data_IF_568808298297
#
_entry.id   IF_568808298297
#
_cell.length_a   1.000
_cell.length_b   1.000
_cell.length_c   1.000
_cell.angle_alpha   90.00
_cell.angle_beta   90.00
_cell.angle_gamma   90.00
#
_symmetry.space_group_name_H-M   'P 1'
#
loop_
_entity.id
_entity.type
_entity.pdbx_description
1 polymer ?
#
# COMPACT_ATOMS: atom_id res chain seq x y z
N UNK A 1 -18.77 15.24 9.85
CA UNK A 1 -19.13 14.05 8.49
C UNK A 1 -18.01 13.03 8.69
N UNK A 2 -18.37 12.19 8.89
CA UNK A 2 -17.83 10.93 8.37
C UNK A 2 -17.32 10.70 7.22
N UNK A 3 -15.93 10.76 6.84
CA UNK A 3 -15.60 10.81 5.49
C UNK A 3 -15.40 9.68 5.20
N UNK A 4 -15.80 9.20 3.82
CA UNK A 4 -15.94 7.67 3.87
C UNK A 4 -14.29 7.29 3.59
N UNK A 5 -14.40 5.34 3.97
CA UNK A 5 -13.45 4.69 3.39
C UNK A 5 -13.64 3.29 3.49
N UNK A 6 -13.22 3.54 2.07
CA UNK A 6 -12.17 3.87 1.48
C UNK A 6 -12.71 5.14 0.79
N UNK A 7 -11.77 5.73 0.92
CA UNK A 7 -11.83 7.58 0.12
C UNK A 7 -12.12 6.96 -1.45
N UNK A 8 -12.57 8.09 -2.72
CA UNK A 8 -11.68 7.70 -4.14
C UNK A 8 -10.87 8.81 -4.11
N UNK A 9 -9.44 8.48 -4.34
CA UNK A 9 -8.77 9.52 -4.17
C UNK A 9 -8.29 9.80 -5.92
N UNK A 10 -8.93 9.28 -6.71
CA UNK A 10 -8.46 9.31 -8.51
C UNK A 10 -9.54 8.61 -9.11
N UNK A 11 -10.73 9.24 -10.06
CA UNK A 11 -11.15 8.84 -10.68
C UNK A 11 -10.78 8.51 -11.99
N UNK A 12 -11.19 7.29 -12.83
CA UNK A 12 -9.98 6.74 -13.90
C UNK A 12 -10.06 8.44 -14.81
N UNK A 13 -11.29 9.18 -15.24
CA UNK A 13 -11.37 10.43 -15.67
C UNK A 13 -12.13 11.73 -15.23
N UNK A 14 -11.43 12.70 -14.35
CA UNK A 14 -12.27 13.46 -13.99
C UNK A 14 -13.04 14.59 -15.00
N UNK A 15 -13.27 14.24 -16.32
CA UNK A 15 -14.38 14.73 -17.28
C UNK A 15 -15.30 13.83 -17.30
N UNK A 16 -15.05 12.37 -16.85
CA UNK A 16 -15.94 11.65 -16.92
C UNK A 16 -15.79 10.29 -15.45
N UNK A 17 -16.34 11.24 -14.26
CA UNK A 17 -15.96 10.09 -12.99
C UNK A 17 -16.66 8.67 -12.79
N UNK A 18 -17.81 8.80 -13.73
CA UNK A 18 -18.11 7.21 -13.95
C UNK A 18 -17.55 6.31 -14.46
N UNK A 19 -16.90 6.75 -15.43
CA UNK A 19 -16.30 5.96 -16.50
C UNK A 19 -15.57 5.39 -16.40
N UNK A 20 -15.60 3.75 -17.19
CA UNK A 20 -14.37 2.67 -16.54
C UNK A 20 -14.06 1.80 -17.98
N UNK A 21 -12.60 2.30 -18.59
CA UNK A 21 -12.15 1.74 -19.81
C UNK A 21 -12.27 0.34 -19.51
N UNK A 22 -12.10 -0.45 -18.24
CA UNK A 22 -11.51 -1.88 -17.98
C UNK A 22 -10.62 -1.85 -17.46
N UNK A 23 -10.07 -0.96 -16.74
CA UNK A 23 -8.75 -1.09 -15.88
C UNK A 23 -8.93 -1.50 -14.88
N UNK A 24 -8.41 -1.93 -14.19
CA UNK A 24 -8.25 -2.81 -12.68
C UNK A 24 -8.41 -1.79 -11.93
N UNK A 25 -9.22 -1.92 -10.78
CA UNK A 25 -9.06 -0.45 -9.93
C UNK A 25 -7.97 -0.52 -8.91
N UNK A 26 -7.33 0.18 -8.42
CA UNK A 26 -6.56 0.13 -7.47
C UNK A 26 -6.69 0.47 -5.50
N UNK A 27 -6.25 -0.12 -4.67
CA UNK A 27 -6.77 0.25 -3.12
C UNK A 27 -5.32 0.44 -2.90
N UNK A 28 -5.11 1.13 -1.96
CA UNK A 28 -3.61 2.25 -1.54
C UNK A 28 -3.84 2.32 -0.11
N UNK A 29 -3.34 1.53 0.80
CA UNK A 29 -3.22 1.94 2.44
C UNK A 29 -2.07 2.54 3.07
N UNK A 30 -2.48 3.69 3.54
CA UNK A 30 -1.99 4.33 4.52
C UNK A 30 -0.80 3.39 4.59
N UNK A 31 0.39 4.78 4.81
CA UNK A 31 1.59 4.19 5.46
C UNK A 31 1.73 4.47 6.76
N UNK A 32 2.88 4.32 6.95
CA UNK A 32 3.26 4.80 8.98
C UNK A 32 2.40 5.65 9.79
N UNK A 33 2.99 6.87 9.10
CA UNK A 33 2.22 8.28 9.51
C UNK A 33 0.60 8.21 9.31
N UNK A 34 -0.04 6.73 8.92
CA UNK A 34 -1.77 6.76 8.70
C UNK A 34 -2.66 7.47 8.18
N UNK A 35 -2.20 8.31 7.26
CA UNK A 35 -2.55 9.23 6.41
C UNK A 35 -2.65 8.52 4.60
N UNK A 36 -3.32 9.31 3.89
CA UNK A 36 -3.78 8.59 1.91
C UNK A 36 -2.78 9.89 1.70
N UNK A 37 -2.23 11.01 2.09
CA UNK A 37 -1.94 12.44 1.88
C UNK A 37 -0.89 12.34 0.22
N UNK A 38 -0.26 11.08 0.81
CA UNK A 38 0.95 11.04 -0.30
C UNK A 38 0.17 10.70 -1.84
N UNK A 39 -0.69 9.66 -1.79
CA UNK A 39 -1.56 9.44 -3.00
C UNK A 39 -2.13 10.29 -3.52
N UNK A 40 -2.56 11.09 -2.97
CA UNK A 40 -3.46 13.00 -3.41
C UNK A 40 -2.53 13.99 -4.25
N UNK A 41 -1.32 13.52 -3.82
CA UNK A 41 -0.29 14.41 -4.30
C UNK A 41 -0.20 13.71 -6.09
N UNK A 42 0.00 12.87 -6.25
CA UNK A 42 0.15 11.76 -7.39
C UNK A 42 -0.12 12.68 -8.65
N UNK A 43 0.29 12.30 -10.07
CA UNK A 43 -0.62 13.25 -10.62
C UNK A 43 -1.60 12.01 -11.75
N UNK A 44 -2.29 12.13 -12.47
CA UNK A 44 -3.52 11.52 -12.83
C UNK A 44 -3.09 9.88 -13.67
N UNK A 45 -3.37 9.33 -12.33
CA UNK A 45 -3.05 7.59 -12.39
C UNK A 45 -3.73 6.67 -14.44
N UNK A 46 -4.83 7.56 -14.22
CA UNK A 46 -5.86 7.00 -15.30
C UNK A 46 -6.18 5.87 -15.31
N UNK A 47 -6.57 5.65 -13.97
CA UNK A 47 -7.33 4.59 -13.49
C UNK A 47 -8.15 4.60 -11.74
N UNK A 48 -9.48 4.33 -11.53
CA UNK A 48 -9.50 4.73 -10.28
C UNK A 48 -8.84 4.19 -8.92
N UNK A 49 -8.85 5.02 -8.52
CA UNK A 49 -7.14 4.77 -7.26
C UNK A 49 -8.34 5.38 -5.75
N UNK A 50 -8.31 4.17 -4.97
CA UNK A 50 -9.12 4.60 -3.52
C UNK A 50 -7.61 3.91 -2.52
N UNK A 51 -7.99 5.30 -1.25
CA UNK A 51 -7.28 5.45 -0.06
C UNK A 51 -7.89 4.90 0.89
N UNK A 52 -7.28 4.18 1.58
CA UNK A 52 -7.40 3.58 2.96
C UNK A 52 -6.65 3.95 3.87
N UNK A 53 -7.41 5.31 4.32
CA UNK A 53 -6.79 5.45 5.91
C UNK A 53 -6.74 5.17 7.15
N UNK A 54 -5.75 5.43 8.01
CA UNK A 54 -5.88 4.27 9.13
C UNK A 54 -7.50 5.14 10.26
N UNK A 55 -8.35 4.45 10.56
CA UNK A 55 -9.67 5.44 11.05
C UNK A 55 -9.27 5.62 12.62
N UNK A 56 -8.16 4.81 13.06
CA UNK A 56 -7.67 5.52 14.52
C UNK A 56 -6.52 6.68 14.70
N UNK A 57 -6.27 7.31 13.57
CA UNK A 57 -5.69 8.52 13.44
C UNK A 57 -5.45 9.92 14.46
N UNK A 58 -7.47 10.19 14.52
CA UNK A 58 -6.97 10.87 15.71
C UNK A 58 -7.60 10.36 16.99
N UNK A 59 -8.14 9.35 17.17
CA UNK A 59 -8.32 8.69 18.26
C UNK A 59 -7.36 7.75 19.25
N UNK A 60 -6.18 7.32 18.10
CA UNK A 60 -4.92 7.44 19.08
C UNK A 60 -5.44 5.17 19.74
N UNK A 61 -6.67 5.10 19.41
CA UNK A 61 -6.90 3.57 19.85
C UNK A 61 -5.77 2.72 18.64
N UNK A 62 -5.47 1.76 19.29
CA UNK A 62 -4.60 0.40 19.12
C UNK A 62 -5.72 -0.75 18.20
N UNK A 63 -4.96 -1.15 17.25
CA UNK A 63 -5.11 -2.83 16.60
C UNK A 63 -4.93 -3.77 17.56
N UNK A 64 -5.79 -3.90 18.74
CA UNK A 64 -4.94 -4.90 19.75
C UNK A 64 -4.52 -6.40 18.95
N UNK A 65 -5.57 -6.96 18.01
CA UNK A 65 -4.75 -7.59 17.09
C UNK A 65 -3.66 -7.32 16.22
N UNK A 66 -3.07 -6.32 16.02
CA UNK A 66 -2.36 -6.16 15.18
C UNK A 66 -2.41 -5.95 14.27
N UNK A 67 -1.35 -6.28 13.30
CA UNK A 67 -1.66 -6.19 11.75
C UNK A 67 -2.72 -6.62 10.99
N UNK A 68 -2.40 -8.51 11.44
CA UNK A 68 -4.12 -8.89 11.18
C UNK A 68 -5.54 -8.80 11.15
N UNK A 69 -5.74 -7.98 12.52
CA UNK A 69 -6.81 -6.69 13.07
C UNK A 69 -7.32 -5.55 12.19
N UNK A 70 -6.33 -5.08 11.78
CA UNK A 70 -6.23 -3.89 10.79
C UNK A 70 -6.73 -4.04 8.96
N UNK A 71 -6.33 -5.33 8.92
CA UNK A 71 -6.05 -5.83 7.59
C UNK A 71 -7.57 -6.40 7.62
N UNK A 72 -7.71 -7.35 8.29
CA UNK A 72 -9.43 -7.49 8.43
C UNK A 72 -10.51 -6.27 8.20
N UNK A 73 -10.23 -5.35 9.08
CA UNK A 73 -11.10 -4.10 8.82
C UNK A 73 -10.93 -3.79 7.52
N UNK A 74 -9.88 -3.00 7.09
CA UNK A 74 -9.40 -2.75 5.68
C UNK A 74 -10.41 -3.40 4.74
N UNK A 75 -10.09 -5.25 4.46
CA UNK A 75 -10.87 -6.18 3.66
C UNK A 75 -12.36 -5.55 4.12
N UNK A 76 -12.83 -5.48 4.76
CA UNK A 76 -14.16 -5.61 5.22
C UNK A 76 -14.53 -3.99 4.09
N UNK A 77 -14.20 -3.14 4.58
CA UNK A 77 -14.27 -2.07 3.76
C UNK A 77 -14.12 -2.11 2.15
N UNK A 78 -12.91 -2.99 2.07
CA UNK A 78 -12.74 -3.00 -0.03
C UNK A 78 -13.68 -3.64 -0.38
N UNK A 79 -14.15 -4.79 0.33
CA UNK A 79 -15.55 -5.26 0.20
C UNK A 79 -17.16 -4.93 0.06
N UNK A 80 -17.07 -3.62 1.00
CA UNK A 80 -18.12 -2.96 0.63
C UNK A 80 -17.75 -2.44 -0.50
N UNK A 81 -16.75 -1.19 -0.21
CA UNK A 81 -16.90 -0.49 -1.78
C UNK A 81 -17.04 -1.39 -2.61
N UNK A 82 -16.53 -2.21 -3.53
CA UNK A 82 -16.92 -3.77 -4.35
C UNK A 82 -18.04 -3.70 -4.15
N UNK A 83 -19.12 -3.92 -3.61
CA UNK A 83 -20.19 -4.38 -3.31
C UNK A 83 -21.23 -3.55 -3.70
N UNK A 84 -20.63 -1.62 -3.54
CA UNK A 84 -21.41 -0.49 -3.86
C UNK A 84 -21.91 -1.07 -5.41
N UNK A 85 -23.04 -0.23 -5.74
CA UNK A 85 -23.52 -0.13 -7.13
C UNK A 85 -23.01 1.11 -7.80
N UNK A 86 -22.28 1.80 -7.01
CA UNK A 86 -21.88 3.13 -7.36
C UNK A 86 -20.01 2.26 -7.68
N UNK A 87 -19.93 0.95 -7.19
CA UNK A 87 -18.70 0.90 -7.83
C UNK A 87 -18.47 0.68 -9.52
N UNK A 88 -17.22 1.40 -10.37
CA UNK A 88 -17.69 1.54 -11.60
C UNK A 88 -16.79 0.12 -12.85
N UNK A 89 -16.28 -0.53 -11.43
CA UNK A 89 -15.55 -2.00 -12.04
C UNK A 89 -16.27 -3.12 -12.11
N UNK A 90 -17.39 -3.10 -11.91
CA UNK A 90 -18.61 -4.00 -12.31
C UNK A 90 -19.09 -4.22 -13.41
N UNK A 91 -18.96 -5.99 -13.67
CA UNK A 91 -19.29 -6.11 -14.85
C UNK A 91 -20.68 -6.77 -14.69
N UNK A 92 -21.42 -6.11 -15.09
CA UNK A 92 -23.32 -6.27 -15.38
C UNK A 92 -23.49 -7.41 -15.66
N UNK A 93 -23.69 -8.14 -14.91
CA UNK A 93 -24.35 -9.70 -14.54
C UNK A 93 -23.45 -10.87 -14.47
N UNK A 94 -22.19 -10.63 -14.34
CA UNK A 94 -21.21 -11.43 -14.05
C UNK A 94 -20.87 -12.02 -12.46
N UNK A 95 -20.85 -13.31 -12.55
CA UNK A 95 -20.86 -14.29 -11.28
C UNK A 95 -19.08 -14.16 -10.79
N UNK A 96 -18.47 -13.56 -11.76
CA UNK A 96 -16.98 -13.39 -11.47
C UNK A 96 -16.77 -12.65 -10.30
N UNK A 97 -15.52 -12.84 -9.61
CA UNK A 97 -14.99 -11.80 -8.55
C UNK A 97 -14.80 -10.85 -9.82
N UNK A 98 -14.86 -9.50 -8.78
CA UNK A 98 -14.31 -7.91 -9.54
C UNK A 98 -12.89 -8.20 -8.75
N UNK A 99 -11.86 -8.49 -10.09
CA UNK A 99 -10.69 -7.80 -10.03
C UNK A 99 -9.97 -6.44 -9.53
N UNK A 100 -9.25 -6.47 -8.65
CA UNK A 100 -8.79 -5.06 -7.86
C UNK A 100 -7.12 -5.66 -7.74
N UNK A 101 -6.53 -4.64 -7.48
CA UNK A 101 -5.05 -4.53 -7.37
C UNK A 101 -4.94 -3.41 -6.14
N UNK A 102 -3.80 -3.80 -5.32
CA UNK A 102 -3.74 -3.31 -3.58
C UNK A 102 -2.74 -2.57 -3.92
N UNK A 103 -2.46 -1.98 -2.80
CA UNK A 103 -0.81 -1.44 -2.62
C UNK A 103 -0.45 -0.36 -1.53
N UNK A 104 0.24 -0.22 -1.60
CA UNK A 104 0.85 0.98 -0.30
C UNK A 104 2.25 1.32 0.25
N UNK A 105 2.44 2.55 0.49
CA UNK A 105 4.15 2.83 0.85
C UNK A 105 4.50 2.82 2.11
N UNK A 106 5.41 2.02 2.25
CA UNK A 106 5.94 1.62 3.53
C UNK A 106 4.63 0.57 4.35
N UNK A 107 4.48 0.87 5.39
CA UNK A 107 3.19 0.41 6.05
C UNK A 107 2.28 -0.31 5.09
N UNK A 108 1.67 0.59 4.26
CA UNK A 108 0.73 -0.01 3.47
C UNK A 108 1.17 -1.13 2.33
N UNK A 109 2.39 -0.94 1.72
CA UNK A 109 2.90 -2.49 1.10
C UNK A 109 2.71 -3.45 1.92
N UNK A 110 3.10 -3.13 3.45
CA UNK A 110 3.22 -4.66 4.14
C UNK A 110 1.86 -5.25 4.78
N UNK A 111 0.93 -4.45 4.68
CA UNK A 111 -0.76 -4.33 4.76
C UNK A 111 -1.14 -4.80 3.54
N UNK A 112 -0.85 -4.95 2.54
CA UNK A 112 -1.39 -5.10 1.21
C UNK A 112 -0.93 -6.46 0.83
N UNK A 113 0.36 -7.23 1.75
CA UNK A 113 0.31 -8.24 1.40
C UNK A 113 -0.52 -9.21 2.74
N UNK A 114 -0.74 -8.56 3.55
CA UNK A 114 -1.74 -9.27 4.90
C UNK A 114 -3.19 -9.28 3.92
N UNK A 115 -3.91 -7.98 3.37
CA UNK A 115 -5.03 -8.04 2.91
C UNK A 115 -4.72 -8.99 1.81
N UNK A 116 -3.99 -9.24 0.77
CA UNK A 116 -4.01 -10.40 -0.14
C UNK A 116 -4.31 -11.61 0.14
N UNK A 117 -3.74 -12.13 1.61
CA UNK A 117 -3.70 -13.39 2.42
C UNK A 117 -5.13 -13.76 2.78
N UNK A 118 -5.65 -12.80 3.32
CA UNK A 118 -7.46 -12.43 4.10
C UNK A 118 -8.20 -12.77 3.02
N UNK A 119 -7.79 -12.13 1.87
CA UNK A 119 -8.64 -12.21 0.40
C UNK A 119 -8.43 -13.36 -0.89
N UNK A 120 -7.28 -14.33 0.20
CA UNK A 120 -6.98 -15.33 -0.91
C UNK A 120 -8.40 -16.06 -1.03
N UNK A 121 -8.70 -16.56 -2.28
CA UNK A 121 -10.00 -17.26 -2.76
C UNK A 121 -11.80 -16.53 -2.14
N UNK A 122 -11.67 -15.42 -2.15
CA UNK A 122 -12.63 -14.89 -1.72
C UNK A 122 -13.62 -14.97 -2.90
N UNK A 123 -14.92 -15.24 -2.79
CA UNK A 123 -15.82 -15.06 -3.51
C UNK A 123 -16.10 -14.26 -4.30
N UNK A 124 -15.98 -12.52 -3.76
CA UNK A 124 -16.28 -11.48 -4.71
C UNK A 124 -15.73 -10.60 -4.93
N UNK A 125 -14.45 -10.98 -4.76
CA UNK A 125 -12.88 -9.62 -4.82
C UNK A 125 -11.92 -10.68 -5.22
N UNK A 126 -11.49 -10.37 -6.29
CA UNK A 126 -9.88 -11.24 -6.47
C UNK A 126 -8.74 -9.88 -6.48
N UNK A 127 -7.20 -10.36 -5.96
CA UNK A 127 -6.26 -9.70 -5.95
C UNK A 127 -5.70 -10.10 -6.71
N UNK A 128 -5.40 -9.28 -7.86
CA UNK A 128 -4.87 -9.55 -9.13
C UNK A 128 -3.43 -9.54 -8.59
N UNK A 129 -2.80 -8.29 -8.21
CA UNK A 129 -1.54 -8.00 -7.90
C UNK A 129 -1.48 -6.75 -6.59
N UNK A 130 0.01 -7.06 -6.53
CA UNK A 130 0.44 -6.05 -5.21
C UNK A 130 1.90 -5.00 -5.43
N UNK A 131 1.50 -3.73 -5.24
CA UNK A 131 2.35 -2.81 -5.18
C UNK A 131 2.68 -2.38 -3.92
N UNK A 132 3.94 -2.52 -4.04
CA UNK A 132 4.73 -1.93 -2.88
C UNK A 132 5.44 -1.00 -2.84
N UNK A 133 5.00 -0.23 -2.20
CA UNK A 133 6.33 1.26 -2.72
C UNK A 133 7.22 1.70 -1.18
N UNK A 134 8.86 1.35 -1.63
CA UNK A 134 9.14 1.74 -0.54
C UNK A 134 9.23 0.98 0.92
N UNK A 135 8.62 -0.63 0.76
CA UNK A 135 8.77 -1.19 2.08
C UNK A 135 9.46 -2.05 1.90
N UNK A 136 10.37 -2.26 2.87
CA UNK A 136 11.72 -2.91 3.28
C UNK A 136 11.06 -4.08 3.91
N UNK A 137 11.66 -5.18 3.93
CA UNK A 137 11.75 -6.22 4.62
C UNK A 137 11.71 -5.85 6.26
N UNK A 138 11.08 -6.69 6.91
CA UNK A 138 11.14 -6.52 8.45
C UNK A 138 11.78 -7.32 9.49
N UNK A 139 13.35 -7.29 8.47
CA UNK A 139 14.53 -8.17 9.32
C UNK A 139 14.77 -7.75 10.72
N UNK A 140 14.76 -6.61 11.18
CA UNK A 140 15.39 -6.29 12.48
C UNK A 140 14.14 -6.55 13.83
N UNK A 141 13.22 -7.02 13.33
CA UNK A 141 12.18 -6.77 14.45
C UNK A 141 11.70 -8.14 14.13
N UNK A 142 11.94 -9.02 12.91
CA UNK A 142 11.85 -10.84 12.90
C UNK A 142 12.67 -11.40 13.73
N UNK A 143 14.16 -10.77 13.99
CA UNK A 143 15.50 -11.10 14.35
C UNK A 143 15.42 -10.94 16.37
N UNK A 144 14.84 -9.86 15.99
CA UNK A 144 14.68 -9.24 18.28
C UNK A 144 13.05 -9.05 18.05
N UNK A 145 12.22 -10.16 17.93
CA UNK A 145 11.07 -10.16 18.53
C UNK A 145 11.06 -10.35 19.88
N UNK A 146 12.07 -11.24 20.84
CA UNK A 146 11.73 -11.03 21.85
C UNK A 146 12.52 -9.98 23.08
N UNK A 147 13.53 -9.35 22.39
CA UNK A 147 13.89 -7.56 23.37
C UNK A 147 13.31 -6.64 23.02
N UNK A 148 12.36 -6.54 21.85
CA UNK A 148 11.57 -5.24 22.00
C UNK A 148 9.87 -5.89 22.62
N UNK A 149 9.59 -7.10 22.84
CA UNK A 149 8.33 -6.84 23.53
C UNK A 149 9.09 -6.60 25.04
N UNK A 150 10.05 -7.09 26.03
CA UNK A 150 10.48 -7.13 27.09
C UNK A 150 10.66 -5.62 27.22
N UNK A 151 11.10 -4.82 26.54
CA UNK A 151 11.05 -3.36 26.90
C UNK A 151 9.79 -2.63 26.63
N UNK A 152 8.85 -3.41 26.73
CA UNK A 152 7.39 -2.43 26.15
C UNK A 152 6.31 -3.10 27.08
N UNK A 153 6.87 -4.31 27.89
CA UNK A 153 6.06 -4.74 28.98
C UNK A 153 6.56 -4.90 30.72
N UNK A 154 7.71 -3.81 31.01
CA UNK A 154 7.98 -3.37 32.05
C UNK A 154 7.12 -2.53 33.14
N UNK A 155 6.46 -3.33 34.40
CA UNK A 155 5.03 -2.49 34.69
C UNK A 155 5.59 -1.51 35.63
N UNK A 156 6.95 -1.31 35.99
CA UNK A 156 7.99 -0.04 36.22
C UNK A 156 7.48 1.21 35.45
N UNK A 157 7.43 1.29 34.10
CA UNK A 157 7.65 2.05 32.93
C UNK A 157 6.93 3.00 32.26
N UNK A 158 5.42 2.80 32.67
CA UNK A 158 4.17 3.68 31.61
C UNK A 158 4.17 4.82 32.25
N UNK A 159 4.50 5.46 33.25
CA UNK A 159 5.24 6.91 33.30
C UNK A 159 5.93 7.56 32.62
N UNK A 160 6.92 6.79 32.46
CA UNK A 160 8.03 7.08 31.98
C UNK A 160 7.82 7.28 30.66
N UNK A 161 7.20 6.18 29.79
CA UNK A 161 6.73 6.17 28.73
C UNK A 161 6.17 7.25 28.48
N UNK A 162 5.25 7.92 29.34
CA UNK A 162 4.23 8.96 28.86
C UNK A 162 5.04 9.92 28.84
N UNK A 163 6.15 10.29 29.75
CA UNK A 163 6.52 11.26 29.91
C UNK A 163 7.70 11.38 28.85
N UNK A 164 8.31 10.42 28.33
CA UNK A 164 9.23 10.58 27.37
C UNK A 164 8.27 10.95 26.01
N UNK A 165 7.20 10.52 25.69
CA UNK A 165 6.11 10.72 24.53
C UNK A 165 5.80 11.74 24.51
N UNK A 166 5.28 12.70 25.80
CA UNK A 166 4.99 13.97 25.84
C UNK A 166 5.90 15.40 25.55
N UNK A 167 7.62 14.61 25.96
CA UNK A 167 8.82 15.21 25.38
C UNK A 167 8.71 15.18 24.12
N UNK A 168 8.90 13.84 23.39
CA UNK A 168 8.53 13.98 22.36
C UNK A 168 7.80 14.68 21.31
N UNK A 169 6.55 14.48 22.13
CA UNK A 169 5.63 15.18 21.29
C UNK A 169 5.71 17.57 21.28
N UNK A 170 6.58 17.72 22.22
CA UNK A 170 6.62 18.83 22.60
C UNK A 170 7.66 20.15 21.25
N UNK A 171 6.54 21.02 21.32
CA UNK A 171 7.18 21.80 19.63
C UNK A 171 6.60 21.45 18.37
N UNK A 172 5.81 20.07 18.55
CA UNK A 172 5.48 19.73 17.29
C UNK A 172 4.10 19.99 17.36
N UNK A 173 3.51 20.29 15.46
CA UNK A 173 2.29 20.58 15.30
C UNK A 173 1.43 19.40 15.36
N UNK A 174 0.01 19.53 15.27
CA UNK A 174 -0.93 18.77 15.68
C UNK A 174 -0.40 17.32 14.66
N UNK A 175 -0.42 17.06 13.49
CA UNK A 175 -0.54 16.12 12.01
C UNK A 175 0.99 16.12 12.56
N UNK A 176 2.02 16.70 12.59
CA UNK A 176 3.38 15.87 13.77
C UNK A 176 3.15 15.14 14.52
N UNK A 177 2.49 15.33 15.61
CA UNK A 177 1.90 14.51 17.10
C UNK A 177 1.56 13.26 16.30
N UNK A 178 -0.13 13.52 15.78
CA UNK A 178 -1.01 12.21 15.53
C UNK A 178 -0.48 11.19 14.23
N UNK A 179 0.92 11.61 13.40
CA UNK A 179 1.59 10.73 12.61
C UNK A 179 2.74 9.96 13.51
N UNK A 180 2.94 10.63 14.49
CA UNK A 180 3.96 9.94 14.95
C UNK A 180 3.54 9.03 15.93
N UNK A 181 2.77 9.01 16.49
CA UNK A 181 1.69 8.30 17.09
C UNK A 181 1.20 6.95 16.35
N UNK A 182 0.44 7.41 15.33
CA UNK A 182 0.70 6.32 14.23
C UNK A 182 1.78 5.59 13.66
N UNK A 183 2.63 6.18 13.76
CA UNK A 183 4.28 5.29 13.74
C UNK A 183 4.43 4.42 14.59
N UNK A 184 4.36 4.67 16.02
CA UNK A 184 4.81 3.92 16.75
C UNK A 184 3.81 2.92 16.90
N UNK A 185 2.41 2.81 16.80
CA UNK A 185 1.94 1.90 16.20
C UNK A 185 1.95 0.70 14.90
N UNK A 186 2.36 1.62 13.83
CA UNK A 186 2.71 0.97 13.13
C UNK A 186 3.83 -0.33 13.18
N UNK A 187 5.12 0.55 14.14
CA UNK A 187 5.99 0.08 14.47
C UNK A 187 5.94 -1.53 15.27
N UNK A 188 4.86 -1.17 16.18
CA UNK A 188 4.38 -2.26 17.44
C UNK A 188 3.70 -3.44 16.68
N UNK A 189 3.16 -3.12 15.50
CA UNK A 189 1.98 -4.48 14.81
C UNK A 189 3.27 -4.85 14.05
N UNK A 190 3.93 -3.87 13.14
CA UNK A 190 5.17 -4.81 12.53
C UNK A 190 6.25 -5.66 13.16
N UNK A 191 6.21 -5.45 14.45
CA UNK A 191 6.87 -5.89 15.01
C UNK A 191 6.79 -7.69 15.54
N UNK A 192 4.94 -7.63 16.28
CA UNK A 192 4.37 -8.34 16.16
C UNK A 192 4.31 -8.89 15.64
N UNK A 193 3.67 -9.24 14.15
CA UNK A 193 3.14 -9.48 12.74
C UNK A 193 3.82 -10.32 12.47
N UNK A 194 3.10 -11.84 12.16
CA UNK A 194 3.66 -13.14 11.53
C UNK A 194 3.78 -13.01 9.91
N UNK A 195 4.42 -12.85 9.44
CA UNK A 195 4.27 -13.04 7.32
C UNK A 195 3.27 -13.64 7.05
N UNK A 196 2.35 -13.87 6.23
CA UNK A 196 1.63 -14.22 5.44
C UNK A 196 2.12 -15.48 4.51
N UNK A 197 1.61 -16.79 4.65
CA UNK A 197 1.76 -17.55 4.20
C UNK A 197 0.89 -18.38 2.95
N UNK A 198 1.03 -18.38 1.94
CA UNK A 198 0.31 -19.24 0.91
C UNK A 198 0.41 -20.79 0.87
N UNK A 199 -0.11 -21.80 1.65
CA UNK A 199 -0.07 -23.13 1.78
C UNK A 199 -0.34 -23.87 0.36
N UNK A 200 0.30 -24.10 -0.07
CA UNK A 200 -0.45 -24.81 -1.68
C UNK A 200 -0.74 -24.24 -2.68
N UNK A 201 -0.75 -22.73 -2.30
CA UNK A 201 -1.04 -21.59 -3.64
C UNK A 201 -0.11 -21.02 -3.60
N UNK A 202 -0.28 -20.25 -4.78
CA UNK A 202 0.36 -18.77 -5.47
C UNK A 202 0.02 -17.31 -5.16
N UNK A 203 0.76 -16.63 -4.17
CA UNK A 203 0.86 -15.49 -3.85
C UNK A 203 0.65 -14.42 -5.00
N UNK A 204 -0.63 -13.37 -5.02
CA UNK A 204 -0.47 -12.77 -6.62
C UNK A 204 1.04 -11.75 -6.41
N UNK A 205 1.41 -11.75 -7.97
CA UNK A 205 2.47 -11.16 -8.31
C UNK A 205 2.29 -10.07 -7.04
N UNK A 206 3.35 -9.83 -7.33
CA UNK A 206 4.34 -7.86 -6.58
C UNK A 206 5.29 -7.28 -7.20
N UNK A 207 5.06 -6.12 -7.46
CA UNK A 207 5.94 -5.66 -7.54
C UNK A 207 6.41 -4.49 -6.57
N UNK A 208 7.97 -4.23 -6.41
CA UNK A 208 8.38 -2.96 -5.81
C UNK A 208 8.77 -1.93 -6.72
N UNK A 209 8.17 -0.94 -5.89
CA UNK A 209 9.41 0.60 -5.97
C UNK A 209 10.32 0.90 -4.92
N UNK A 210 11.00 0.68 -5.26
CA UNK A 210 12.06 0.83 -4.04
C UNK A 210 13.12 2.50 -4.50
N UNK A 211 13.15 3.19 -3.40
CA UNK A 211 13.98 4.68 -3.28
C UNK A 211 15.38 4.31 -3.60
N UNK A 212 16.77 5.04 -4.57
CA UNK A 212 17.53 4.54 -4.59
C UNK A 212 18.42 5.00 -3.32
N UNK A 213 18.56 6.34 -3.03
CA UNK A 213 18.96 6.84 -1.91
C UNK A 213 18.52 6.53 -0.28
N UNK A 214 19.58 6.65 0.59
CA UNK A 214 19.58 6.23 1.86
C UNK A 214 19.61 7.50 2.61
N UNK A 215 19.23 7.54 3.60
CA UNK A 215 19.34 8.48 5.03
C UNK A 215 20.86 8.72 5.34
N UNK A 216 21.39 7.30 5.40
CA UNK A 216 22.94 6.83 5.63
C UNK A 216 23.63 8.14 5.82
N UNK A 217 23.51 8.88 4.91
CA UNK A 217 24.49 9.83 4.75
C UNK A 217 23.97 11.37 6.13
N UNK A 218 23.23 11.17 6.68
CA UNK A 218 22.77 12.14 7.65
C UNK A 218 22.82 11.37 9.30
N UNK A 219 22.25 10.16 9.56
CA UNK A 219 21.89 9.85 10.42
C UNK A 219 21.72 8.03 10.83
N UNK A 220 22.49 7.29 12.02
CA UNK A 220 22.52 6.15 12.23
C UNK A 220 21.35 5.23 12.26
N UNK A 221 20.38 6.24 12.51
CA UNK A 221 18.85 5.63 12.66
C UNK A 221 17.84 4.95 11.96
N UNK A 222 17.83 5.07 10.78
CA UNK A 222 17.25 4.42 9.96
C UNK A 222 17.24 2.99 9.59
N UNK A 223 16.24 2.22 10.33
CA UNK A 223 16.21 0.35 10.67
C UNK A 223 15.69 0.20 8.91
N UNK A 224 15.08 1.36 8.47
CA UNK A 224 14.08 1.26 7.29
C UNK A 224 15.08 1.06 5.89
N UNK A 225 16.40 1.38 6.56
CA UNK A 225 17.59 1.28 4.95
C UNK A 225 18.89 -0.03 5.47
N UNK A 226 18.20 -0.90 6.16
CA UNK A 226 18.77 -1.99 6.84
C UNK A 226 19.45 -2.35 5.42
N UNK A 227 18.37 -3.11 4.21
CA UNK A 227 18.99 -3.70 3.48
C UNK A 227 18.76 -2.73 2.31
N UNK A 228 18.93 -1.30 2.28
CA UNK A 228 18.63 -0.65 0.82
C UNK A 228 19.42 -0.78 -0.14
N UNK A 229 20.72 -1.49 -0.02
CA UNK A 229 21.53 -1.48 -0.71
C UNK A 229 21.02 -3.05 -2.16
N UNK A 230 20.02 -3.77 -1.23
CA UNK A 230 19.30 -4.88 -2.17
C UNK A 230 18.59 -4.43 -2.91
N UNK A 231 18.47 -5.44 -3.90
CA UNK A 231 17.71 -5.37 -4.75
C UNK A 231 15.97 -5.24 -4.22
N UNK A 232 15.65 -5.77 -3.61
CA UNK A 232 14.49 -6.23 -3.48
C UNK A 232 13.93 -5.80 -1.62
N UNK A 233 15.03 -5.19 -1.38
CA UNK A 233 14.68 -4.46 0.56
C UNK A 233 14.87 -5.49 1.45
N UNK A 234 15.63 -6.34 1.13
CA UNK A 234 15.31 -8.18 2.00
C UNK A 234 14.86 -9.13 2.05
N UNK A 235 13.70 -8.67 1.49
CA UNK A 235 12.37 -9.43 0.93
C UNK A 235 12.73 -10.72 0.49
N UNK A 236 13.86 -11.11 0.04
CA UNK A 236 14.52 -12.53 -0.64
C UNK A 236 14.73 -13.21 0.73
N UNK A 237 14.74 -13.07 1.59
CA UNK A 237 14.89 -13.73 2.53
C UNK A 237 13.08 -14.45 3.09
N UNK A 238 12.32 -13.57 2.40
CA UNK A 238 11.08 -14.09 2.71
C UNK A 238 10.50 -15.16 1.45
N UNK A 239 10.85 -14.37 0.32
CA UNK A 239 10.48 -15.39 -0.86
C UNK A 239 11.47 -14.88 -1.89
N UNK A 240 11.95 -15.61 -2.52
CA UNK A 240 13.24 -15.38 -3.43
C UNK A 240 12.68 -14.83 -4.87
N UNK A 241 11.72 -15.12 -4.75
CA UNK A 241 10.18 -15.08 -6.25
C UNK A 241 9.34 -13.93 -5.38
N UNK A 242 9.68 -13.19 -4.38
CA UNK A 242 8.47 -11.75 -3.92
C UNK A 242 8.27 -11.09 -5.18
N UNK A 243 8.75 -10.37 -5.81
CA UNK A 243 8.60 -8.94 -6.98
C UNK A 243 9.12 -10.16 -7.91
N UNK A 244 7.85 -9.68 -9.09
CA UNK A 244 8.41 -9.72 -10.41
C UNK A 244 8.75 -8.67 -10.96
N UNK A 245 9.01 -8.13 -10.40
CA UNK A 245 10.00 -6.92 -11.11
C UNK A 245 9.97 -5.62 -9.90
N UNK A 246 11.21 -5.03 -9.98
CA UNK A 246 11.28 -4.17 -8.89
C UNK A 246 11.85 -2.48 -9.85
N UNK A 247 11.17 -1.29 -9.66
CA UNK A 247 11.28 -0.10 -10.28
C UNK A 247 12.18 1.20 -9.17
N UNK A 248 13.73 1.73 -9.59
CA UNK A 248 13.63 2.37 -8.48
C UNK A 248 13.39 3.62 -9.24
N UNK A 249 13.03 4.67 -8.10
CA UNK A 249 13.07 5.78 -7.90
C UNK A 249 14.13 6.66 -7.43
N UNK A 250 14.34 7.97 -7.75
CA UNK A 250 14.91 8.78 -6.95
C UNK A 250 14.68 9.34 -6.01
N UNK A 251 15.57 9.47 -5.03
CA UNK A 251 15.18 10.09 -3.69
C UNK A 251 15.15 9.01 -2.76
N UNK A 252 15.08 9.23 -1.37
CA UNK A 252 15.02 8.24 0.18
C UNK A 252 13.18 8.30 0.49
N UNK A 253 13.55 7.04 1.02
CA UNK A 253 11.89 6.98 1.86
C UNK A 253 10.83 8.00 1.99
N UNK A 254 11.63 8.96 2.44
CA UNK A 254 10.61 9.71 3.46
C UNK A 254 10.65 11.30 2.45
N UNK A 255 11.16 11.32 1.16
CA UNK A 255 11.44 12.11 0.32
C UNK A 255 10.97 12.14 -0.87
N UNK A 256 10.50 10.95 -1.36
CA UNK A 256 10.04 10.14 -2.72
C UNK A 256 8.66 11.06 -3.61
N UNK A 257 8.04 11.39 -2.47
CA UNK A 257 6.53 12.06 -2.93
C UNK A 257 6.87 13.57 -2.81
N UNK A 258 8.21 14.34 -2.56
CA UNK A 258 8.25 15.77 -2.55
C UNK A 258 7.94 16.52 -3.40
N UNK A 259 7.51 17.47 -3.97
CA UNK A 259 6.85 18.12 -5.17
C UNK A 259 7.64 17.77 -6.72
N UNK A 260 8.80 17.88 -6.31
CA UNK A 260 9.53 17.79 -7.51
C UNK A 260 10.18 16.25 -7.82
N UNK A 261 9.43 15.44 -7.36
CA UNK A 261 9.93 13.99 -7.27
C UNK A 261 8.33 12.95 -7.50
N UNK A 262 7.59 13.87 -7.49
CA UNK A 262 5.70 13.62 -8.01
C UNK A 262 5.95 13.17 -9.64
N UNK A 263 6.23 13.67 -10.01
CA UNK A 263 5.78 12.99 -11.62
C UNK A 263 6.71 11.79 -11.46
N UNK A 264 7.95 11.43 -11.47
CA UNK A 264 8.87 10.03 -11.42
C UNK A 264 8.57 8.99 -10.70
N UNK A 265 7.64 9.27 -8.96
CA UNK A 265 7.18 8.21 -8.65
C UNK A 265 5.48 8.17 -9.20
N UNK A 266 4.58 8.81 -9.79
CA UNK A 266 3.16 8.62 -10.41
C UNK A 266 4.01 7.90 -11.75
N UNK A 267 4.72 8.22 -12.30
CA UNK A 267 5.60 6.93 -13.53
C UNK A 267 5.84 5.82 -13.39
N UNK A 268 6.11 5.64 -12.34
CA UNK A 268 6.74 4.31 -11.74
C UNK A 268 5.69 3.67 -11.16
N UNK A 269 4.52 4.47 -10.24
CA UNK A 269 3.00 3.71 -9.88
C UNK A 269 2.67 2.84 -10.73
N UNK A 270 2.21 4.18 -12.19
CA UNK A 270 1.55 3.84 -13.56
C UNK A 270 2.18 2.52 -14.21
N UNK A 271 3.31 2.52 -14.12
CA UNK A 271 3.87 1.59 -15.02
C UNK A 271 3.92 0.20 -14.08
N UNK A 272 4.18 -0.24 -12.82
CA UNK A 272 4.04 -0.77 -12.15
C UNK A 272 2.61 -1.59 -12.28
N UNK A 273 1.53 -0.55 -12.04
CA UNK A 273 0.17 -0.96 -12.07
C UNK A 273 -0.33 -2.09 -13.33
N UNK A 274 0.17 -0.99 -14.15
CA UNK A 274 0.42 -1.80 -15.84
C UNK A 274 0.50 -3.03 -15.75
N UNK A 275 2.09 -2.94 -15.40
CA UNK A 275 2.89 -4.45 -15.42
C UNK A 275 2.03 -5.80 -14.65
N UNK A 276 1.34 -5.17 -13.10
CA UNK A 276 0.65 -6.07 -12.70
C UNK A 276 -0.94 -6.36 -13.56
N UNK A 277 -1.22 -5.78 -13.80
CA UNK A 277 -2.56 -6.13 -15.04
C UNK A 277 -2.31 -5.66 -16.44
N UNK A 278 -1.56 -6.28 -17.49
CA UNK A 278 -1.03 -5.75 -18.80
C UNK A 278 -2.70 -5.57 -19.82
N UNK A 279 -2.98 -4.65 -20.10
CA UNK A 279 -3.97 -4.36 -20.96
C UNK A 279 -3.84 -6.09 -21.73
N UNK A 280 -5.10 -6.48 -22.24
CA UNK A 280 -4.90 -7.83 -23.35
C UNK A 280 -4.46 -7.40 -24.67
N UNK A 281 -3.76 -8.39 -25.34
CA UNK A 281 -3.20 -8.09 -26.51
C UNK A 281 -4.18 -7.73 -27.39
N UNK A 282 -3.90 -6.57 -28.31
CA UNK A 282 -4.68 -5.71 -29.17
C UNK A 282 -4.38 -6.97 -30.14
N UNK A 283 -6.15 -7.22 -30.83
CA UNK A 283 -6.52 -7.70 -31.71
C UNK A 283 -6.42 -7.45 -32.56
N UNK A 284 -4.92 -8.39 -33.62
CA UNK A 284 -4.53 -7.76 -34.66
C UNK A 284 -5.67 -7.86 -35.73
N UNK A 285 -6.50 -8.37 -36.01
CA UNK A 285 -7.61 -8.28 -36.79
C UNK A 285 -8.42 -7.08 -37.12
N UNK A 286 -8.26 -5.98 -36.36
CA UNK A 286 -9.70 -5.15 -36.35
C UNK A 286 -8.72 -3.85 -37.11
N UNK A 287 -7.85 -3.80 -37.79
CA UNK A 287 -7.55 -2.89 -38.66
C UNK A 287 -7.66 -3.08 -40.05
N UNK A 288 -8.05 -4.65 -40.61
CA UNK A 288 -7.78 -4.80 -41.78
C UNK A 288 -9.21 -4.52 -42.19
N UNK A 289 -10.42 -3.83 -41.28
CA UNK A 289 -11.75 -3.78 -41.93
C UNK A 289 -11.75 -2.41 -42.07
N UNK A 290 -11.11 -1.47 -41.72
CA UNK A 290 -11.24 -0.12 -42.08
C UNK A 290 -10.55 0.35 -42.90
N UNK A 291 -9.37 0.02 -43.63
CA UNK A 291 -9.59 0.35 -44.88
C UNK A 291 -10.06 -0.33 -46.16
N UNK A 292 -11.14 -1.06 -46.05
CA UNK A 292 -11.79 -1.73 -47.33
C UNK A 292 -13.42 -1.04 -47.12
N UNK A 293 -13.57 0.45 -46.40
CA UNK A 293 -14.74 0.93 -46.74
C UNK A 293 -14.17 2.63 -46.79
N UNK A 294 -13.37 2.70 -47.41
CA UNK A 294 -12.85 4.26 -47.63
C UNK A 294 -13.02 4.59 -49.25
N UNK A 295 -13.55 3.63 -50.08
CA UNK A 295 -13.00 3.91 -51.49
C UNK A 295 -14.69 3.21 -51.80
N UNK A 296 -16.13 4.63 -51.83
CA UNK A 296 -17.05 5.23 -53.04
C UNK A 296 -16.98 6.36 -53.09
#
# INVERSE_FOLDING_TARGET
MIEENPELVQPENWARIKSWSGKTPVFLFHDGGGTTFAYHCLEPLKRFVYGVRNPHFYSGKRFEGGMPEMAAQYVAWVKAAVAADTFPAKRAGSLAPVDILIGGWSLGGMTSLEVARQLYGDKDVRVKGILMIDSAYPALVAERRQQVVSMEEGDDGEEDLEARAREEEAGKTKNQVLSMRAMREARRMIARWELPRWEGARRPPAILIRARDSLYARDWTATIDTDRAERMLGWERYDKDMFVDVLDVDGHHFNMFDHSRIPGITAAIAKALTRLDPPPPADEGSNAWSMAHAGF
#
